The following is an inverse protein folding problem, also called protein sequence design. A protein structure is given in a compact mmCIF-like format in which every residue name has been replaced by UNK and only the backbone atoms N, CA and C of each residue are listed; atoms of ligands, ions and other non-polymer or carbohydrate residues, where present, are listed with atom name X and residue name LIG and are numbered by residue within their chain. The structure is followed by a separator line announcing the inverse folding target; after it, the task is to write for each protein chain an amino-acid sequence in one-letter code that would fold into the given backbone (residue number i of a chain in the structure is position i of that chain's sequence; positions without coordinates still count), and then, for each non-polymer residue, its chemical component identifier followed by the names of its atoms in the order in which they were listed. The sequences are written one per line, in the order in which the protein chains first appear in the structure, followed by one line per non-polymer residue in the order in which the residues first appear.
data_IF_242117037509
#
_entry.id   IF_242117037509
#
_cell.length_a   1.000
_cell.length_b   1.000
_cell.length_c   1.000
_cell.angle_alpha   90.00
_cell.angle_beta   90.00
_cell.angle_gamma   90.00
#
_symmetry.space_group_name_H-M   'P 1'
#
loop_
_entity.id
_entity.type
_entity.pdbx_description
1 polymer ?
#
# COMPACT_ATOMS: atom_id res chain seq x y z
N UNK A 1 -30.63 -15.77 -20.29
CA UNK A 1 -29.78 -14.67 -20.43
C UNK A 1 -30.01 -13.40 -19.23
N UNK A 2 -30.87 -13.35 -18.80
CA UNK A 2 -30.74 -12.07 -17.67
C UNK A 2 -29.81 -12.57 -16.21
N UNK A 3 -29.98 -13.52 -16.02
CA UNK A 3 -28.94 -14.50 -14.84
C UNK A 3 -27.52 -14.59 -15.59
N UNK A 4 -27.12 -14.86 -16.96
CA UNK A 4 -25.72 -14.85 -17.50
C UNK A 4 -25.21 -13.23 -17.50
N UNK A 5 -26.18 -12.02 -17.67
CA UNK A 5 -25.46 -11.12 -18.06
C UNK A 5 -25.60 -10.56 -16.62
N UNK A 6 -26.66 -10.58 -15.27
CA UNK A 6 -26.15 -10.38 -14.13
C UNK A 6 -24.95 -11.03 -13.18
N UNK A 7 -24.53 -12.21 -13.66
CA UNK A 7 -23.70 -13.25 -12.92
C UNK A 7 -22.14 -12.38 -14.07
N UNK A 8 -22.03 -12.12 -15.22
CA UNK A 8 -21.02 -11.39 -16.00
C UNK A 8 -20.73 -9.85 -15.19
N UNK A 9 -21.65 -9.28 -15.16
CA UNK A 9 -21.37 -8.28 -14.37
C UNK A 9 -20.84 -8.06 -12.44
N UNK A 10 -21.40 -8.61 -12.03
CA UNK A 10 -21.00 -9.42 -10.78
C UNK A 10 -19.58 -9.93 -11.23
N UNK A 11 -18.69 -10.73 -11.67
CA UNK A 11 -17.62 -10.63 -11.94
C UNK A 11 -16.58 -9.52 -12.40
N UNK A 12 -17.44 -8.63 -12.81
CA UNK A 12 -16.48 -7.31 -13.43
C UNK A 12 -16.36 -6.26 -12.51
N UNK A 13 -17.59 -6.20 -11.45
CA UNK A 13 -16.86 -6.05 -10.23
C UNK A 13 -16.25 -6.28 -9.36
N UNK A 14 -16.29 -7.82 -9.16
CA UNK A 14 -15.14 -8.22 -8.14
C UNK A 14 -13.81 -8.23 -8.77
N UNK A 15 -13.69 -8.17 -10.07
CA UNK A 15 -12.41 -8.27 -10.58
C UNK A 15 -11.81 -6.65 -10.62
N UNK A 16 -12.94 -5.39 -10.62
CA UNK A 16 -12.34 -4.26 -10.34
C UNK A 16 -12.06 -4.12 -9.18
N UNK A 17 -12.74 -4.92 -7.51
CA UNK A 17 -11.84 -4.42 -6.63
C UNK A 17 -11.16 -5.06 -5.87
N UNK A 18 -10.92 -6.31 -6.40
CA UNK A 18 -9.38 -7.13 -6.68
C UNK A 18 -8.59 -6.22 -7.24
N UNK A 19 -8.87 -5.36 -8.39
CA UNK A 19 -7.43 -4.25 -8.82
C UNK A 19 -7.36 -3.53 -8.02
N UNK A 20 -8.53 -2.75 -7.92
CA UNK A 20 -7.82 -1.86 -6.69
C UNK A 20 -7.38 -2.01 -5.56
N UNK A 21 -7.90 -2.83 -4.18
CA UNK A 21 -6.42 -3.47 -3.28
C UNK A 21 -5.22 -4.40 -3.83
N UNK A 22 -5.12 -4.49 -5.34
CA UNK A 22 -3.89 -4.22 -5.53
C UNK A 22 -3.07 -3.14 -5.96
N UNK A 23 -3.67 -2.51 -7.07
CA UNK A 23 -3.11 -0.90 -7.50
C UNK A 23 -3.14 -0.27 -6.30
N UNK A 24 -3.98 0.32 -5.49
CA UNK A 24 -4.23 1.33 -4.59
C UNK A 24 -3.91 0.79 -3.09
N UNK A 25 -3.63 -0.28 -2.96
CA UNK A 25 -3.11 -0.53 -1.59
C UNK A 25 -1.94 -1.28 -1.49
N UNK A 26 -1.79 -2.59 -2.16
CA UNK A 26 -0.55 -3.60 -1.76
C UNK A 26 0.67 -2.84 -2.82
N UNK A 27 0.56 -2.47 -4.21
CA UNK A 27 1.21 -1.33 -4.51
C UNK A 27 2.15 -0.49 -3.71
N UNK A 28 1.13 0.42 -3.10
CA UNK A 28 1.35 1.62 -1.52
C UNK A 28 1.82 0.77 -0.62
N UNK A 29 1.72 0.18 -0.69
CA UNK A 29 2.46 -0.38 0.90
C UNK A 29 3.46 -0.98 0.66
N UNK A 30 3.93 -1.53 -0.39
CA UNK A 30 5.47 -1.93 -1.18
C UNK A 30 6.13 -1.06 -1.06
N UNK A 31 5.83 0.19 -1.84
CA UNK A 31 6.38 1.43 -1.66
C UNK A 31 6.61 2.30 -0.32
N UNK A 32 6.26 2.24 0.60
CA UNK A 32 5.94 2.82 1.72
C UNK A 32 6.70 1.67 3.00
N UNK A 33 6.71 0.35 2.69
CA UNK A 33 7.76 -0.21 2.69
C UNK A 33 8.82 -0.41 2.57
N UNK A 34 9.73 -0.11 0.92
CA UNK A 34 10.42 0.19 0.11
C UNK A 34 10.87 1.40 1.34
N UNK A 35 10.61 2.62 1.27
CA UNK A 35 10.84 3.90 1.98
C UNK A 35 11.38 3.87 3.16
N UNK A 36 10.51 3.00 3.99
CA UNK A 36 10.81 2.67 5.36
C UNK A 36 12.19 2.23 5.93
N UNK A 37 12.43 1.15 4.98
CA UNK A 37 13.53 0.22 4.85
C UNK A 37 14.98 1.24 4.61
N UNK A 38 14.67 1.69 3.40
CA UNK A 38 15.82 2.59 3.06
C UNK A 38 16.19 3.50 3.62
N UNK A 39 15.14 4.63 4.55
CA UNK A 39 14.88 5.44 5.52
C UNK A 39 16.19 4.98 7.24
N UNK A 40 15.89 3.42 7.44
CA UNK A 40 16.80 2.67 8.19
C UNK A 40 17.98 2.33 8.33
N UNK A 41 18.59 1.86 6.57
CA UNK A 41 19.62 1.90 5.83
C UNK A 41 20.01 2.89 5.43
N UNK A 42 19.83 4.19 5.51
CA UNK A 42 21.14 5.24 5.78
C UNK A 42 21.13 5.22 6.69
N UNK A 43 20.42 5.89 8.16
CA UNK A 43 21.09 6.00 9.41
C UNK A 43 22.05 4.56 9.81
N UNK A 44 22.05 3.17 9.11
CA UNK A 44 23.03 2.25 9.40
C UNK A 44 24.53 2.61 8.64
N UNK A 45 24.08 2.92 6.97
CA UNK A 45 25.58 3.06 6.49
C UNK A 45 26.28 4.03 6.97
N UNK A 46 25.87 5.32 7.44
CA UNK A 46 26.40 6.64 7.72
C UNK A 46 26.80 6.20 9.29
N UNK A 47 26.55 5.36 9.78
CA UNK A 47 26.58 5.25 11.32
C UNK A 47 28.29 4.18 11.09
N UNK A 48 27.93 3.14 10.17
CA UNK A 48 29.50 2.28 9.96
C UNK A 48 30.23 2.86 9.53
N UNK A 49 30.14 4.32 8.48
CA UNK A 49 31.19 4.86 7.66
C UNK A 49 31.94 5.65 9.17
N UNK A 50 31.40 6.31 10.48
CA UNK A 50 31.98 6.66 11.59
C UNK A 50 33.02 5.65 12.69
N UNK A 51 32.53 4.26 12.32
CA UNK A 51 33.03 3.67 12.74
C UNK A 51 34.13 2.48 12.29
N UNK A 52 34.37 2.77 10.74
CA UNK A 52 35.56 2.41 10.05
C UNK A 52 36.23 3.53 9.07
N UNK A 53 37.06 4.57 9.79
CA UNK A 53 36.72 5.67 8.75
C UNK A 53 37.89 5.31 7.79
N UNK A 54 37.99 4.77 6.88
CA UNK A 54 38.51 4.54 5.60
C UNK A 54 38.13 5.48 4.60
N UNK A 55 39.11 6.18 3.50
CA UNK A 55 38.05 6.68 2.59
C UNK A 55 37.03 5.91 1.77
N UNK A 56 37.84 4.96 1.29
CA UNK A 56 36.99 3.91 0.61
C UNK A 56 36.23 3.16 0.61
N UNK A 57 35.85 3.05 2.04
CA UNK A 57 34.49 2.22 3.15
C UNK A 57 33.41 3.59 2.81
N UNK A 58 34.15 5.03 2.91
CA UNK A 58 33.37 5.95 3.35
C UNK A 58 32.46 6.48 2.14
N UNK A 59 33.17 6.49 1.38
CA UNK A 59 32.97 6.91 -0.06
C UNK A 59 31.23 5.54 -0.69
N UNK A 60 32.00 3.94 -0.08
CA UNK A 60 31.00 3.44 -0.95
C UNK A 60 29.53 3.61 -0.08
N UNK A 61 29.58 3.80 0.85
CA UNK A 61 28.54 4.15 2.25
C UNK A 61 27.76 5.68 1.90
N UNK A 62 28.63 6.69 1.03
CA UNK A 62 28.09 7.87 0.33
C UNK A 62 26.89 7.78 -0.69
N UNK A 63 28.02 6.57 -1.61
CA UNK A 63 27.44 6.62 -3.28
C UNK A 63 25.88 5.40 -2.67
N UNK A 64 25.83 4.68 -1.96
CA UNK A 64 24.92 4.00 -1.38
C UNK A 64 23.65 4.93 -0.97
N UNK A 65 24.02 5.89 0.16
CA UNK A 65 23.19 6.74 0.74
C UNK A 65 22.88 7.07 -0.49
N UNK A 66 23.40 8.09 -1.23
CA UNK A 66 22.80 8.90 -2.26
C UNK A 66 21.93 7.95 -3.57
N UNK A 67 22.12 7.18 -3.45
CA UNK A 67 21.24 5.97 -4.14
C UNK A 67 19.84 5.81 -3.74
N UNK A 68 19.75 5.25 -2.32
CA UNK A 68 18.39 5.27 -1.43
C UNK A 68 17.77 6.60 -1.46
N UNK A 69 18.44 7.79 -0.91
CA UNK A 69 17.88 9.29 -1.81
C UNK A 69 16.93 9.69 -2.74
N UNK A 70 17.72 9.13 -3.90
CA UNK A 70 17.20 8.89 -5.14
C UNK A 70 15.62 8.02 -4.94
N UNK A 71 15.86 6.74 -4.53
CA UNK A 71 15.21 5.65 -5.04
C UNK A 71 13.76 6.17 -3.89
N UNK A 72 14.02 6.14 -2.87
CA UNK A 72 12.84 6.86 -2.00
C UNK A 72 12.22 7.87 -2.37
N UNK A 73 12.83 8.68 -3.10
CA UNK A 73 11.97 9.96 -3.71
C UNK A 73 11.15 9.93 -4.56
N UNK A 74 11.76 8.85 -5.32
CA UNK A 74 10.87 7.81 -6.94
C UNK A 74 9.80 7.12 -5.95
N UNK A 75 9.78 6.31 -4.94
CA UNK A 75 8.99 5.47 -4.64
C UNK A 75 7.84 6.86 -3.79
N UNK A 76 8.24 7.59 -3.18
CA UNK A 76 7.14 8.66 -2.26
C UNK A 76 6.23 9.44 -3.88
N UNK A 77 7.03 9.52 -4.90
CA UNK A 77 6.53 10.45 -5.60
C UNK A 77 5.71 9.44 -6.29
N UNK A 78 5.88 8.00 -6.73
CA UNK A 78 5.01 7.21 -7.10
C UNK A 78 3.62 7.06 -5.90
N UNK A 79 3.84 6.97 -4.81
CA UNK A 79 2.58 6.64 -3.88
C UNK A 79 2.13 7.82 -3.99
N UNK A 80 2.71 8.62 -4.08
CA UNK A 80 1.58 10.43 -4.31
C UNK A 80 0.73 10.49 -5.15
N UNK A 81 1.30 9.82 -6.08
CA UNK A 81 0.54 9.96 -7.64
C UNK A 81 -0.76 8.76 -7.47
N UNK A 82 -0.66 7.55 -6.43
CA UNK A 82 -1.85 7.36 -6.27
C UNK A 82 -3.17 7.75 -5.85
N UNK A 83 -4.19 6.75 -5.87
CA UNK A 83 -5.39 7.43 -5.28
C UNK A 83 -5.20 7.45 -3.49
N UNK A 84 -4.97 8.87 -3.06
CA UNK A 84 -4.73 8.96 -1.58
C UNK A 84 -6.50 8.96 -0.96
N UNK A 85 -7.08 8.32 0.02
CA UNK A 85 -8.12 8.94 1.17
C UNK A 85 -7.59 9.99 1.89
N UNK A 86 -8.61 10.97 1.93
CA UNK A 86 -8.57 12.20 2.78
C UNK A 86 -7.98 12.06 4.33
N UNK A 87 -7.76 10.79 4.68
CA UNK A 87 -6.97 10.38 5.91
C UNK A 87 -5.69 10.65 5.77
N UNK A 88 -5.40 9.47 4.76
CA UNK A 88 -4.35 8.92 4.16
C UNK A 88 -3.58 10.37 3.76
N UNK A 89 -4.08 11.41 2.75
CA UNK A 89 -3.53 12.73 2.21
C UNK A 89 -2.93 13.47 3.47
N UNK A 90 -3.76 13.47 4.55
CA UNK A 90 -3.15 14.03 5.66
C UNK A 90 -2.24 13.52 6.40
N UNK A 91 -2.20 12.58 6.50
CA UNK A 91 -0.87 11.41 6.97
C UNK A 91 0.20 12.03 6.47
N UNK A 92 -0.12 11.77 5.14
CA UNK A 92 1.45 12.29 4.21
C UNK A 92 1.75 13.27 3.95
N UNK A 93 1.02 14.43 4.21
CA UNK A 93 1.46 15.61 3.90
C UNK A 93 2.39 16.02 5.30
N UNK A 94 1.64 15.69 6.74
CA UNK A 94 2.46 15.66 7.90
C UNK A 94 3.89 14.47 7.95
N UNK A 95 4.02 13.58 7.07
CA UNK A 95 4.86 12.95 6.67
C UNK A 95 6.06 13.63 5.83
N UNK A 96 5.74 14.31 4.96
CA UNK A 96 6.76 15.58 3.98
C UNK A 96 7.65 16.40 5.16
N UNK A 97 7.17 16.99 6.07
CA UNK A 97 7.12 17.91 6.81
C UNK A 97 8.11 17.30 7.82
N UNK A 98 8.21 16.09 8.50
CA UNK A 98 8.33 14.93 9.97
C UNK A 98 9.70 14.61 8.73
N UNK A 99 9.83 14.09 7.73
CA UNK A 99 11.16 13.46 6.74
C UNK A 99 12.03 14.56 6.34
N UNK A 100 11.42 15.84 6.11
CA UNK A 100 12.60 16.85 5.49
C UNK A 100 13.15 17.61 6.47
N UNK A 101 12.28 17.27 7.73
CA UNK A 101 13.19 17.66 9.16
C UNK A 101 14.50 16.99 9.36
N UNK A 102 14.43 15.40 9.46
CA UNK A 102 14.91 14.43 9.45
C UNK A 102 16.09 14.23 8.60
N UNK A 103 15.74 14.70 7.14
CA UNK A 103 16.90 14.59 6.75
C UNK A 103 17.94 15.90 6.29
N UNK A 104 17.54 17.25 6.26
CA UNK A 104 17.94 18.08 6.25
C UNK A 104 18.28 18.28 7.72
N UNK A 105 18.05 17.99 8.68
CA UNK A 105 18.57 18.60 10.06
C UNK A 105 19.80 17.82 10.52
N UNK A 106 19.53 16.13 10.14
CA UNK A 106 20.15 14.72 10.42
C UNK A 106 20.94 13.94 9.61
N UNK A 107 20.40 13.42 8.71
CA UNK A 107 20.77 12.35 7.19
C UNK A 107 21.73 13.25 6.50
N UNK A 108 21.72 14.64 6.29
CA UNK A 108 22.28 15.29 5.50
C UNK A 108 23.21 15.81 5.99
N UNK A 109 23.62 16.39 7.06
CA UNK A 109 24.73 17.00 7.59
C UNK A 109 25.59 15.60 8.21
N UNK A 110 24.86 15.00 8.50
CA UNK A 110 26.21 13.66 8.84
C UNK A 110 26.70 12.97 7.59
N UNK A 111 25.99 12.89 6.34
CA UNK A 111 26.48 12.23 5.31
C UNK A 111 27.71 13.80 4.54
N UNK A 112 27.66 14.76 4.63
CA UNK A 112 28.07 16.43 4.21
C UNK A 112 29.34 16.25 5.03
N UNK A 113 29.63 15.84 6.73
CA UNK A 113 30.45 15.63 7.55
C UNK A 113 31.36 14.40 6.97
N UNK A 114 31.01 13.29 6.33
CA UNK A 114 31.47 11.79 6.46
C UNK A 114 32.36 12.45 4.85
N UNK A 115 31.55 13.57 3.80
CA UNK A 115 32.20 13.51 2.73
C UNK A 115 33.50 14.61 3.04
N UNK A 116 33.35 15.29 3.88
CA UNK A 116 34.48 15.82 4.59
C UNK A 116 35.95 15.54 5.30
N UNK A 117 35.11 13.61 5.19
CA UNK A 117 36.03 12.88 6.30
C UNK A 117 36.24 13.54 7.69
N UNK A 118 35.53 14.40 8.36
CA UNK A 118 35.38 15.11 9.70
C UNK A 118 33.81 13.75 10.48
N UNK A 119 34.67 12.86 10.55
CA UNK A 119 33.73 11.74 11.35
C UNK A 119 33.23 12.43 12.62
N UNK A 120 33.99 12.94 13.63
CA UNK A 120 33.41 12.98 14.55
C UNK A 120 32.03 14.07 14.70
N UNK A 121 32.20 14.89 13.56
CA UNK A 121 30.83 16.18 13.73
C UNK A 121 30.08 15.28 12.74
N UNK A 122 29.89 13.85 12.19
CA UNK A 122 29.19 13.21 11.79
C UNK A 122 28.24 11.99 12.98
N UNK A 123 29.76 11.75 13.87
CA UNK A 123 29.42 11.11 14.91
C UNK A 123 28.07 11.46 15.70
N UNK A 124 28.47 13.03 16.11
CA UNK A 124 27.80 14.02 16.85
C UNK A 124 26.28 14.41 16.35
N UNK A 125 26.41 14.67 15.19
CA UNK A 125 25.26 14.70 14.27
C UNK A 125 23.89 13.29 14.43
N UNK A 126 24.49 12.25 14.40
CA UNK A 126 24.16 10.80 14.46
C UNK A 126 23.50 11.16 15.65
N UNK A 127 24.37 10.95 16.67
CA UNK A 127 23.69 10.76 18.00
C UNK A 127 22.74 12.05 18.81
N UNK A 128 23.23 13.00 17.83
CA UNK A 128 22.04 14.20 18.11
C UNK A 128 20.24 14.19 17.78
N UNK A 129 20.72 14.78 16.54
CA UNK A 129 19.49 15.23 15.75
C UNK A 129 19.00 14.26 15.23
N UNK A 130 20.01 13.10 14.18
CA UNK A 130 19.20 11.52 13.92
C UNK A 130 18.03 11.07 14.93
N UNK A 131 19.05 11.25 16.28
CA UNK A 131 18.34 10.27 17.20
C UNK A 131 16.97 11.33 17.63
N UNK A 132 16.74 12.21 18.05
CA UNK A 132 16.00 13.43 18.42
C UNK A 132 14.76 13.01 17.27
N UNK A 133 14.86 13.59 15.65
CA UNK A 133 13.96 13.48 14.88
C UNK A 133 13.68 12.19 14.47
N UNK A 134 14.36 10.83 14.21
CA UNK A 134 13.95 9.68 14.05
C UNK A 134 12.51 9.07 14.32
N UNK A 135 12.44 9.15 15.70
CA UNK A 135 10.85 9.09 16.09
C UNK A 135 9.95 9.67 15.21
N UNK A 136 9.72 10.64 15.24
CA UNK A 136 9.04 11.67 14.18
C UNK A 136 8.47 10.88 13.04
N UNK A 137 9.72 10.63 11.84
CA UNK A 137 9.61 10.24 10.60
C UNK A 137 9.43 8.89 10.25
N UNK A 138 9.71 8.34 11.62
CA UNK A 138 9.04 6.64 11.40
C UNK A 138 7.88 6.24 11.43
N UNK A 139 7.43 7.03 12.79
CA UNK A 139 5.91 7.26 12.97
C UNK A 139 4.73 7.19 12.63
N UNK A 140 5.28 8.14 11.90
CA UNK A 140 3.96 8.77 10.50
C UNK A 140 4.21 7.52 9.27
N UNK A 141 5.18 6.96 8.60
CA UNK A 141 5.69 5.60 8.05
C UNK A 141 4.81 4.55 8.28
N UNK A 142 4.58 4.46 9.57
CA UNK A 142 4.39 3.10 10.19
C UNK A 142 2.64 3.53 10.54
N UNK A 143 2.35 4.57 10.81
CA UNK A 143 1.11 5.08 10.64
C UNK A 143 0.20 4.93 9.19
N UNK A 144 0.56 5.29 8.21
CA UNK A 144 0.54 5.07 6.72
C UNK A 144 0.44 3.88 6.02
N UNK A 145 1.52 2.78 6.70
CA UNK A 145 1.48 1.51 6.56
C UNK A 145 -0.07 0.89 7.09
N UNK A 146 0.08 0.99 8.16
CA UNK A 146 -1.01 0.65 9.23
C UNK A 146 -2.56 0.76 8.06
N UNK A 147 -2.66 2.64 7.77
CA UNK A 147 -3.77 2.74 7.18
C UNK A 147 -3.76 1.64 5.98
N UNK A 148 -2.98 1.58 4.94
CA UNK A 148 -3.09 0.70 3.83
C UNK A 148 -3.47 -0.75 4.18
N UNK A 149 -3.46 -1.35 5.48
CA UNK A 149 -3.97 -2.68 5.76
C UNK A 149 -5.33 -2.30 6.27
N UNK A 150 -5.44 -1.26 6.84
CA UNK A 150 -7.12 -0.92 7.39
C UNK A 150 -7.56 -0.83 6.58
N UNK A 151 -7.74 -0.03 5.37
CA UNK A 151 -8.25 0.57 3.88
C UNK A 151 -8.19 -0.91 3.31
N UNK A 152 -7.30 -1.53 2.82
CA UNK A 152 -7.66 -3.10 2.22
C UNK A 152 -8.33 -3.80 2.88
N UNK A 153 -8.57 -3.55 4.14
CA UNK A 153 -9.07 -4.86 4.66
C UNK A 153 -10.96 -4.21 4.46
N UNK A 154 -10.99 -3.14 4.92
CA UNK A 154 -12.80 -2.38 4.64
C UNK A 154 -13.12 -2.51 3.11
N UNK A 155 -12.14 -2.36 2.12
CA UNK A 155 -12.34 -2.53 0.85
C UNK A 155 -12.64 -4.31 0.25
N UNK A 156 -12.00 -5.17 0.73
CA UNK A 156 -11.96 -6.50 1.02
C UNK A 156 -13.07 -7.08 1.49
N UNK A 157 -13.63 -6.62 2.77
CA UNK A 157 -14.95 -6.84 3.67
C UNK A 157 -16.10 -6.34 2.96
N UNK A 158 -16.18 -5.15 2.23
CA UNK A 158 -16.98 -4.27 1.18
C UNK A 158 -17.49 -5.39 0.37
N UNK A 159 -16.73 -5.73 -0.64
CA UNK A 159 -16.32 -6.40 -2.05
C UNK A 159 -16.90 -7.54 -1.65
N UNK A 160 -16.39 -8.54 -0.57
CA UNK A 160 -16.70 -9.69 -0.15
C UNK A 160 -17.86 -9.85 0.15
N UNK A 161 -19.21 -8.97 0.83
CA UNK A 161 -20.58 -8.70 1.58
C UNK A 161 -21.54 -8.49 0.21
N UNK A 162 -21.06 -7.60 -0.25
CA UNK A 162 -21.60 -7.23 -2.04
C UNK A 162 -21.89 -8.64 -3.08
N UNK A 163 -20.42 -9.04 -3.02
CA UNK A 163 -20.22 -10.99 -3.76
C UNK A 163 -21.70 -11.69 -3.41
N UNK A 164 -21.26 -11.57 -1.52
CA UNK A 164 -22.20 -12.65 -1.27
C UNK A 164 -23.51 -12.43 -1.43
N UNK A 165 -24.02 -11.18 -1.62
CA UNK A 165 -25.41 -10.41 -1.88
C UNK A 165 -25.88 -10.74 -3.23
N UNK A 166 -24.93 -10.55 -4.33
CA UNK A 166 -24.59 -11.04 -5.51
C UNK A 166 -25.12 -12.51 -5.66
N UNK A 167 -24.39 -13.22 -5.15
CA UNK A 167 -24.53 -14.60 -5.31
C UNK A 167 -26.00 -15.27 -4.66
N UNK A 168 -26.13 -15.02 -3.41
CA UNK A 168 -27.93 -15.43 -2.92
C UNK A 168 -28.83 -14.92 -4.01
N UNK A 169 -29.06 -13.66 -4.91
CA UNK A 169 -29.57 -13.16 -6.19
C UNK A 169 -29.77 -14.23 -7.48
N UNK A 170 -28.36 -14.61 -7.67
CA UNK A 170 -28.33 -15.26 -8.72
C UNK A 170 -28.61 -16.91 -8.07
N UNK A 171 -28.96 -17.31 -7.13
CA UNK A 171 -29.13 -18.15 -6.49
C UNK A 171 -31.11 -18.44 -6.73
N UNK A 172 -31.52 -17.47 -6.07
CA UNK A 172 -32.48 -16.97 -5.96
C UNK A 172 -33.41 -16.83 -7.17
N UNK A 173 -32.78 -16.59 -8.07
CA UNK A 173 -33.38 -16.22 -9.64
C UNK A 173 -33.61 -17.55 -9.99
N UNK A 174 -32.25 -18.08 -10.25
CA UNK A 174 -31.81 -19.45 -10.66
C UNK A 174 -33.27 -20.89 -10.39
N UNK A 175 -33.42 -21.01 -8.40
CA UNK A 175 -34.28 -21.23 -8.02
C UNK A 175 -36.05 -20.91 -8.90
N UNK A 176 -35.99 -19.89 -8.61
CA UNK A 176 -37.18 -19.41 -8.77
C UNK A 176 -37.50 -19.97 -10.81
N UNK A 177 -36.53 -19.49 -11.52
CA UNK A 177 -36.36 -20.12 -13.16
C UNK A 177 -36.65 -21.57 -13.07
N UNK A 178 -36.53 -22.50 -12.10
CA UNK A 178 -36.36 -23.97 -12.10
C UNK A 178 -38.05 -24.24 -11.78
N UNK A 179 -38.32 -23.35 -10.70
CA UNK A 179 -39.90 -23.65 -9.77
C UNK A 179 -40.71 -23.34 -11.43
N UNK A 180 -40.56 -22.47 -12.13
CA UNK A 180 -41.33 -21.87 -13.03
C UNK A 180 -41.46 -23.20 -14.20
N UNK A 181 -40.38 -23.72 -14.72
CA UNK A 181 -40.53 -24.65 -15.43
C UNK A 181 -40.81 -26.25 -15.30
N UNK A 182 -40.72 -26.41 -13.70
CA UNK A 182 -41.32 -27.23 -13.04
C UNK A 182 -43.06 -27.13 -13.11
N UNK A 183 -43.45 -26.10 -13.20
CA UNK A 183 -45.10 -25.84 -13.08
C UNK A 183 -45.44 -25.83 -13.82
N UNK A 184 -44.44 -24.99 -15.14
CA UNK A 184 -45.21 -25.11 -16.82
C UNK A 184 -45.47 -26.35 -17.39
N UNK A 185 -44.27 -27.58 -16.98
CA UNK A 185 -44.10 -28.95 -17.25
C UNK A 185 -45.59 -29.40 -17.11
N UNK A 186 -45.62 -29.15 -15.44
CA UNK A 186 -46.57 -29.91 -14.92
C UNK A 186 -47.72 -29.55 -15.48
N UNK A 187 -48.16 -28.54 -15.43
CA UNK A 187 -49.65 -27.56 -16.04
C UNK A 187 -49.82 -27.94 -17.44
N UNK A 188 -49.05 -28.28 -18.05
CA UNK A 188 -49.13 -28.85 -19.87
C UNK A 188 -49.19 -29.90 -20.08
N UNK A 189 -48.30 -31.15 -19.11
CA UNK A 189 -48.39 -32.14 -19.24
C UNK A 189 -50.14 -33.16 -18.45
N UNK A 190 -50.37 -31.77 -17.59
CA UNK A 190 -51.89 -32.24 -17.02
C UNK A 190 -53.13 -31.90 -18.11
N UNK A 191 -52.53 -30.64 -19.06
CA UNK A 191 -53.74 -30.14 -19.94
C UNK A 191 -53.68 -31.51 -21.11
N UNK A 192 -53.05 -31.97 -21.16
CA UNK A 192 -52.83 -32.94 -22.63
C UNK A 192 -53.32 -34.40 -21.94
N UNK A 193 -53.04 -34.35 -20.73
CA UNK A 193 -53.99 -36.30 -20.02
C UNK A 193 -55.52 -35.61 -20.20
N UNK A 194 -55.71 -34.25 -19.57
CA UNK A 194 -57.52 -34.25 -19.76
C UNK A 194 -58.03 -34.11 -21.26
N UNK A 195 -57.09 -34.06 -22.38
CA UNK A 195 -57.92 -33.91 -23.49
C UNK A 195 -57.75 -35.36 -24.11
N UNK A 196 -56.91 -36.41 -24.00
CA UNK A 196 -57.27 -37.88 -24.38
C UNK A 196 -58.25 -38.40 -23.64
#
# INVERSE_FOLDING_TARGET
MLIAVFAWHSLDESNAAMKSIYEDRTVPMGQLGEIRYLVARDRFILNEATRNPTPAATERHLAEFDANRARARAEWDAYMATYLTPEEAKLAQRQIVDMQAYLNQGLMPAAEALRRQDYDSARQVLATQVAALAPAALQRLSELLALQVTVAKELYETASARNARQLWLIFALGAASGALAIVTTLWVTRRITRQL
#
